data_IF_940140467108
#
_entry.id   IF_940140467108
#
_cell.length_a   1.000
_cell.length_b   1.000
_cell.length_c   1.000
_cell.angle_alpha   90.00
_cell.angle_beta   90.00
_cell.angle_gamma   90.00
#
_symmetry.space_group_name_H-M   'P 1'
#
loop_
_entity.id
_entity.type
_entity.pdbx_description
1 polymer ?
#
# COMPACT_ATOMS: atom_id res chain seq x y z
N UNK A 1 -7.94 -5.10 -32.24
CA UNK A 1 -7.71 -4.09 -31.49
C UNK A 1 -6.23 -3.53 -30.94
N UNK A 2 -5.91 -2.47 -30.97
CA UNK A 2 -4.68 -2.28 -29.94
C UNK A 2 -4.85 -2.72 -28.85
N UNK A 3 -3.82 -2.85 -28.24
CA UNK A 3 -4.05 -3.12 -26.81
C UNK A 3 -4.19 -1.73 -25.97
N UNK A 4 -3.97 -0.74 -25.97
CA UNK A 4 -4.62 0.32 -25.64
C UNK A 4 -5.56 0.70 -26.24
N UNK A 5 -6.14 -0.13 -27.00
CA UNK A 5 -7.65 0.61 -27.42
C UNK A 5 -8.22 -0.52 -26.20
N UNK A 6 -8.00 -1.95 -26.10
CA UNK A 6 -8.03 -2.88 -24.96
C UNK A 6 -8.51 -2.38 -23.85
N UNK A 7 -7.26 -1.65 -23.46
CA UNK A 7 -6.61 -1.08 -21.81
C UNK A 7 -7.86 -0.31 -21.88
N UNK A 8 -8.32 0.98 -22.95
CA UNK A 8 -9.17 1.97 -23.02
C UNK A 8 -10.91 1.79 -22.70
N UNK A 9 -11.02 1.08 -23.59
CA UNK A 9 -12.62 0.52 -23.42
C UNK A 9 -12.56 -0.55 -22.11
N UNK A 10 -12.05 -1.22 -21.42
CA UNK A 10 -12.50 -1.79 -20.44
C UNK A 10 -12.46 -1.07 -18.76
N UNK A 11 -11.07 0.09 -19.08
CA UNK A 11 -11.48 1.13 -18.12
C UNK A 11 -12.25 2.04 -18.14
N UNK A 12 -12.55 2.39 -19.22
CA UNK A 12 -13.46 3.48 -19.47
C UNK A 12 -14.89 3.05 -19.24
N UNK A 13 -15.45 1.93 -19.64
CA UNK A 13 -16.29 1.82 -20.10
C UNK A 13 -16.74 0.28 -19.33
N UNK A 14 -16.11 -0.49 -19.32
CA UNK A 14 -16.82 -1.73 -18.13
C UNK A 14 -16.44 -1.55 -16.76
N UNK A 15 -14.98 -1.23 -16.44
CA UNK A 15 -14.78 -0.57 -14.98
C UNK A 15 -15.31 0.78 -14.30
N UNK A 16 -15.85 1.51 -15.27
CA UNK A 16 -16.33 2.77 -14.94
C UNK A 16 -17.93 2.73 -14.01
N UNK A 17 -18.66 1.46 -14.74
CA UNK A 17 -19.58 0.95 -14.11
C UNK A 17 -19.37 0.70 -12.74
N UNK A 18 -18.47 0.07 -12.16
CA UNK A 18 -18.78 -0.87 -10.52
C UNK A 18 -18.25 0.27 -10.07
N UNK A 19 -17.92 1.83 -10.06
CA UNK A 19 -17.22 2.74 -9.26
C UNK A 19 -18.14 3.15 -8.01
N UNK A 20 -19.03 3.72 -8.37
CA UNK A 20 -20.36 3.91 -7.43
C UNK A 20 -20.13 2.88 -5.80
N UNK A 21 -20.59 1.88 -6.59
CA UNK A 21 -21.13 0.63 -5.97
C UNK A 21 -19.50 0.00 -4.99
N UNK A 22 -18.46 0.26 -5.85
CA UNK A 22 -17.44 -0.43 -4.88
C UNK A 22 -16.80 0.92 -4.12
N UNK A 23 -16.84 2.47 -4.08
CA UNK A 23 -16.91 2.83 -3.00
C UNK A 23 -17.87 3.39 -1.89
N UNK A 24 -19.23 2.85 -2.03
CA UNK A 24 -19.51 2.73 -0.80
C UNK A 24 -20.44 1.20 -0.19
N UNK A 25 -19.74 0.07 -1.17
CA UNK A 25 -20.07 -1.34 -0.51
C UNK A 25 -18.80 -2.46 -1.05
N UNK A 26 -19.31 -3.19 -0.17
CA UNK A 26 -18.10 -4.11 -0.27
C UNK A 26 -18.57 -5.24 -1.26
N UNK A 27 -18.08 -5.70 -1.99
CA UNK A 27 -18.54 -6.61 -2.92
C UNK A 27 -18.71 -8.10 -2.48
N UNK A 28 -19.46 -8.72 -2.73
CA UNK A 28 -19.36 -10.41 -2.55
C UNK A 28 -17.81 -11.21 -2.66
N UNK A 29 -17.75 -11.72 -2.24
CA UNK A 29 -16.04 -12.84 -2.26
C UNK A 29 -15.77 -13.25 -3.36
N UNK A 30 -14.69 -13.55 -4.39
CA UNK A 30 -14.37 -13.65 -5.08
C UNK A 30 -14.92 -12.96 -6.34
N UNK A 31 -16.10 -12.35 -6.09
CA UNK A 31 -16.87 -10.80 -8.10
C UNK A 31 -16.05 -10.58 -8.34
N UNK A 32 -14.81 -9.96 -7.31
CA UNK A 32 -13.20 -8.92 -8.29
C UNK A 32 -12.85 -10.01 -8.90
N UNK A 33 -12.36 -11.05 -8.82
CA UNK A 33 -11.74 -11.90 -9.21
C UNK A 33 -12.05 -12.78 -10.25
N UNK A 34 -13.47 -12.97 -10.92
CA UNK A 34 -13.94 -13.54 -11.57
C UNK A 34 -13.75 -12.04 -12.69
N UNK A 35 -14.65 -10.74 -12.50
CA UNK A 35 -14.46 -10.14 -13.21
C UNK A 35 -13.14 -9.44 -13.86
N UNK A 36 -12.37 -9.63 -13.20
CA UNK A 36 -10.53 -9.35 -13.51
C UNK A 36 -10.52 -10.54 -14.44
N UNK A 37 -10.38 -11.70 -14.01
CA UNK A 37 -10.21 -12.78 -15.08
C UNK A 37 -11.14 -12.42 -16.47
N UNK A 38 -12.14 -11.80 -16.59
CA UNK A 38 -13.15 -11.74 -17.86
C UNK A 38 -12.27 -10.47 -18.62
N UNK A 39 -11.86 -9.24 -17.63
CA UNK A 39 -10.66 -8.47 -18.23
C UNK A 39 -9.87 -8.44 -18.90
N UNK A 40 -9.12 -9.87 -18.41
CA UNK A 40 -7.73 -10.38 -18.46
C UNK A 40 -7.99 -11.07 -20.15
N UNK A 41 -9.06 -11.59 -19.76
CA UNK A 41 -9.43 -13.02 -21.00
C UNK A 41 -9.65 -11.93 -22.20
N UNK A 42 -10.55 -10.91 -22.22
CA UNK A 42 -10.68 -9.67 -23.06
C UNK A 42 -9.56 -9.16 -23.69
N UNK A 43 -8.53 -8.59 -22.55
CA UNK A 43 -7.48 -7.98 -23.12
C UNK A 43 -6.24 -8.86 -23.70
N UNK A 44 -6.60 -10.19 -23.10
CA UNK A 44 -5.48 -11.07 -24.14
C UNK A 44 -5.80 -12.03 -25.60
N UNK A 45 -7.38 -12.18 -25.15
CA UNK A 45 -7.80 -12.94 -26.68
C UNK A 45 -7.81 -14.23 -25.95
N UNK A 46 -7.31 -14.71 -25.12
CA UNK A 46 -7.32 -15.83 -23.92
C UNK A 46 -5.59 -16.41 -23.64
N UNK A 47 -4.85 -16.05 -24.20
CA UNK A 47 -3.30 -16.11 -24.33
C UNK A 47 -2.51 -15.43 -23.16
N UNK A 48 -2.00 -15.68 -22.21
CA UNK A 48 -1.67 -14.90 -21.31
C UNK A 48 -0.05 -15.03 -20.74
N UNK A 49 0.33 -13.87 -21.54
CA UNK A 49 1.87 -13.73 -22.04
C UNK A 49 2.94 -13.41 -20.54
N UNK A 50 1.99 -11.90 -19.93
CA UNK A 50 2.92 -11.52 -19.10
C UNK A 50 2.34 -11.35 -17.51
N UNK A 51 3.11 -11.33 -16.60
CA UNK A 51 2.66 -11.23 -15.27
C UNK A 51 1.21 -10.22 -15.13
N UNK A 52 -0.02 -10.92 -14.45
CA UNK A 52 -0.72 -9.65 -14.53
C UNK A 52 -0.65 -8.47 -13.98
N UNK A 53 0.15 -8.47 -12.35
CA UNK A 53 0.46 -7.19 -11.78
C UNK A 53 0.98 -6.35 -12.89
N UNK A 54 1.89 -7.06 -13.74
CA UNK A 54 2.83 -5.39 -14.71
C UNK A 54 1.59 -5.36 -16.01
N UNK A 55 0.61 -5.47 -16.30
CA UNK A 55 0.02 -4.98 -17.00
C UNK A 55 -0.81 -3.58 -16.16
N UNK A 56 -1.17 -3.90 -14.71
CA UNK A 56 -1.65 -2.99 -13.74
C UNK A 56 -0.68 -1.53 -13.93
N UNK A 57 0.45 -1.82 -14.23
CA UNK A 57 1.45 -0.85 -13.80
C UNK A 57 0.97 0.82 -14.79
N UNK A 58 1.39 1.77 -14.22
CA UNK A 58 1.15 3.14 -15.25
C UNK A 58 2.00 2.61 -16.77
N UNK A 59 1.84 3.19 -17.83
CA UNK A 59 2.62 3.38 -19.08
C UNK A 59 4.19 3.68 -18.93
N UNK A 60 4.36 4.76 -17.95
CA UNK A 60 5.68 5.41 -17.71
C UNK A 60 6.47 4.24 -17.04
N UNK A 61 5.88 3.30 -16.45
CA UNK A 61 7.12 2.37 -15.76
C UNK A 61 6.57 1.06 -16.84
N UNK A 62 6.44 0.69 -17.66
CA UNK A 62 5.95 -0.09 -19.02
C UNK A 62 4.80 -1.36 -19.07
N UNK A 63 3.60 -0.85 -17.60
CA UNK A 63 2.46 -1.51 -17.75
C UNK A 63 1.28 -0.86 -18.99
N UNK A 64 0.17 -1.31 -18.96
CA UNK A 64 -0.36 -1.12 -19.95
C UNK A 64 -1.61 0.02 -19.43
N UNK A 65 -1.37 -0.09 -18.06
CA UNK A 65 -2.54 0.67 -17.45
C UNK A 65 -4.03 0.37 -17.33
N UNK A 66 -3.63 -1.12 -17.26
CA UNK A 66 -5.05 -1.90 -17.20
C UNK A 66 -5.58 -1.99 -15.54
N UNK A 67 -6.98 -1.53 -15.43
CA UNK A 67 -7.20 -1.31 -14.35
C UNK A 67 -7.40 -2.84 -13.14
N UNK A 68 -7.07 -2.43 -12.30
CA UNK A 68 -6.79 -3.63 -11.33
C UNK A 68 -7.80 -3.23 -10.05
N UNK A 69 -9.06 -4.35 -9.86
CA UNK A 69 -10.40 -3.94 -9.38
C UNK A 69 -10.37 -3.98 -8.17
N UNK A 70 -9.54 -5.05 -7.08
CA UNK A 70 -9.01 -5.37 -6.42
C UNK A 70 -8.03 -4.00 -5.83
N UNK A 71 -7.14 -3.50 -6.39
CA UNK A 71 -6.61 -2.12 -6.12
C UNK A 71 -7.61 -1.07 -6.25
N UNK A 72 -8.39 -1.15 -7.10
CA UNK A 72 -9.32 0.24 -7.03
C UNK A 72 -10.19 0.47 -5.70
N UNK A 73 -10.34 -0.61 -5.44
CA UNK A 73 -11.43 -0.96 -4.29
C UNK A 73 -10.31 -0.72 -2.95
N UNK A 74 -9.46 -1.37 -2.76
CA UNK A 74 -8.61 -0.25 -1.75
C UNK A 74 -8.04 1.18 -1.67
N UNK A 75 -8.05 1.28 -2.80
CA UNK A 75 -7.73 2.90 -3.01
C UNK A 75 -8.89 4.01 -2.78
N UNK A 76 -10.18 3.00 -2.71
CA UNK A 76 -11.49 4.10 -2.39
C UNK A 76 -11.65 3.82 -0.63
N UNK A 77 -11.18 2.82 -0.57
CA UNK A 77 -11.07 2.54 1.00
C UNK A 77 -9.88 3.48 1.60
N UNK A 78 -8.90 3.81 1.80
CA UNK A 78 -7.78 4.42 1.80
C UNK A 78 -8.19 6.15 1.25
N UNK A 79 -9.27 6.43 0.00
CA UNK A 79 -9.73 8.05 0.09
C UNK A 79 -11.13 7.95 1.54
N UNK A 80 -11.48 6.54 1.78
CA UNK A 80 -13.09 6.75 2.98
C UNK A 80 -12.22 7.70 4.22
N UNK A 81 -10.96 7.02 4.56
CA UNK A 81 -9.78 7.11 5.65
C UNK A 81 -9.29 8.37 5.48
N UNK A 82 -8.97 8.78 4.44
CA UNK A 82 -8.15 10.24 4.25
C UNK A 82 -9.89 11.40 4.52
N UNK A 83 -10.67 11.02 3.76
CA UNK A 83 -12.18 11.92 3.86
C UNK A 83 -12.71 12.09 5.52
N UNK A 84 -12.47 10.67 6.10
CA UNK A 84 -12.93 10.46 7.70
C UNK A 84 -12.23 11.53 8.63
N UNK A 85 -10.89 11.88 8.18
CA UNK A 85 -9.99 11.79 9.31
C UNK A 85 -9.63 13.29 8.96
N UNK A 86 -9.73 13.82 7.59
CA UNK A 86 -8.89 15.08 7.24
C UNK A 86 -10.40 16.12 6.47
N UNK A 87 -11.03 15.06 6.20
CA UNK A 87 -12.47 16.49 6.00
C UNK A 87 -12.99 17.05 6.66
N UNK A 88 -14.16 17.88 6.07
CA UNK A 88 -14.83 19.07 6.36
C UNK A 88 -15.54 18.49 7.83
N UNK A 89 -15.56 19.30 8.86
CA UNK A 89 -16.25 19.06 10.25
C UNK A 89 -17.52 18.34 9.58
N UNK A 90 -18.34 19.19 8.66
CA UNK A 90 -19.76 18.60 8.71
C UNK A 90 -20.22 17.26 7.95
N UNK A 91 -19.62 16.62 8.00
CA UNK A 91 -19.67 15.32 8.02
C UNK A 91 -20.38 14.47 8.62
N UNK A 92 -21.77 14.39 8.20
CA UNK A 92 -22.65 13.31 9.12
C UNK A 92 -22.62 11.81 9.43
N UNK A 93 -21.53 11.18 8.77
CA UNK A 93 -21.63 10.07 8.70
C UNK A 93 -20.18 9.66 9.27
N UNK A 94 -19.75 10.44 9.80
CA UNK A 94 -18.14 10.26 10.80
C UNK A 94 -18.35 10.22 12.04
N UNK A 95 -19.66 10.59 12.75
CA UNK A 95 -19.58 9.85 14.06
C UNK A 95 -20.33 8.89 14.17
N UNK A 96 -21.04 8.25 13.01
CA UNK A 96 -21.40 6.68 13.00
C UNK A 96 -20.10 6.28 12.34
N UNK A 97 -19.11 6.68 11.44
CA UNK A 97 -18.33 5.83 11.41
C UNK A 97 -17.24 5.10 12.51
N UNK A 98 -17.16 6.68 13.47
CA UNK A 98 -16.30 6.44 14.80
C UNK A 98 -17.35 5.56 15.81
N UNK A 99 -17.98 5.31 16.17
CA UNK A 99 -19.25 4.28 16.45
C UNK A 99 -18.35 3.01 16.29
N UNK A 100 -18.70 2.55 15.01
CA UNK A 100 -18.55 1.63 14.27
C UNK A 100 -17.08 1.06 14.60
N UNK A 101 -15.54 2.27 14.24
CA UNK A 101 -14.38 2.47 14.55
C UNK A 101 -14.01 1.51 15.83
N UNK A 102 -14.61 2.27 17.08
CA UNK A 102 -14.97 1.72 18.56
C UNK A 102 -14.69 0.45 18.80
N UNK A 103 -15.19 -0.23 18.15
CA UNK A 103 -15.61 -1.87 17.91
C UNK A 103 -14.41 -2.46 17.43
N UNK A 104 -13.79 -2.17 16.38
CA UNK A 104 -12.46 -2.74 16.19
C UNK A 104 -11.49 -3.25 17.58
N UNK A 105 -11.41 -4.47 17.90
CA UNK A 105 -10.81 -5.23 18.68
C UNK A 105 -11.14 -4.97 19.95
N UNK A 106 -12.29 -4.24 19.90
CA UNK A 106 -13.01 -3.71 21.52
C UNK A 106 -11.97 -2.86 22.13
N UNK A 107 -11.03 -2.22 21.45
CA UNK A 107 -10.36 -1.26 21.99
C UNK A 107 -10.94 0.18 22.22
N UNK A 108 -12.04 0.24 21.55
CA UNK A 108 -12.88 1.60 22.11
C UNK A 108 -11.95 3.21 21.37
N UNK A 109 -11.32 2.83 20.38
CA UNK A 109 -10.66 4.16 19.79
C UNK A 109 -11.28 4.26 18.26
N UNK A 110 -11.72 5.53 17.94
CA UNK A 110 -11.94 6.29 17.05
C UNK A 110 -11.19 6.81 16.35
N UNK A 111 -10.84 7.99 15.83
CA UNK A 111 -9.78 8.48 14.73
C UNK A 111 -8.14 8.23 15.04
N UNK A 112 -8.08 7.90 16.71
CA UNK A 112 -6.84 7.33 17.48
C UNK A 112 -6.41 6.62 16.62
N UNK A 113 -7.38 5.75 16.52
CA UNK A 113 -7.32 3.86 15.69
C UNK A 113 -6.33 4.07 14.85
N UNK A 114 -6.03 5.15 14.05
CA UNK A 114 -5.65 5.45 12.79
C UNK A 114 -4.06 5.50 13.00
N UNK A 115 -3.43 5.69 14.33
CA UNK A 115 -1.89 6.38 14.54
C UNK A 115 -1.84 4.69 15.04
N UNK A 116 -1.94 3.28 15.26
CA UNK A 116 -1.98 2.04 15.69
C UNK A 116 -1.54 1.06 14.24
N UNK A 117 -0.98 0.41 14.75
CA UNK A 117 -0.72 -0.51 13.82
C UNK A 117 -1.73 -1.61 13.86
N UNK A 118 -1.94 -2.39 12.40
CA UNK A 118 -3.41 -3.18 12.22
C UNK A 118 -3.18 -4.21 12.16
N UNK A 119 -1.47 -4.87 12.48
CA UNK A 119 -1.39 -6.43 12.30
C UNK A 119 -2.43 -7.22 13.69
N UNK A 120 -2.59 -6.74 14.09
CA UNK A 120 -3.24 -7.01 15.18
C UNK A 120 -4.97 -7.05 15.55
N UNK A 121 -5.36 -6.10 14.90
CA UNK A 121 -6.81 -5.57 14.54
C UNK A 121 -7.79 -7.34 14.48
N UNK A 122 -8.52 -7.01 15.29
CA UNK A 122 -9.49 -8.26 15.45
C UNK A 122 -10.89 -7.31 14.71
N UNK A 123 -11.20 -7.50 13.75
CA UNK A 123 -12.43 -7.34 12.89
C UNK A 123 -13.88 -7.74 12.64
N UNK A 124 -13.58 -8.97 13.95
CA UNK A 124 -15.05 -9.63 14.27
C UNK A 124 -16.27 -8.91 14.53
N UNK A 125 -17.12 -8.86 14.35
CA UNK A 125 -18.67 -8.10 14.57
C UNK A 125 -18.93 -7.01 13.71
N UNK A 126 -17.45 -6.42 12.39
CA UNK A 126 -17.37 -5.04 11.67
C UNK A 126 -18.61 -4.88 10.55
N UNK A 127 -18.90 -4.40 10.11
CA UNK A 127 -20.08 -4.41 8.85
C UNK A 127 -18.33 -4.63 7.40
N UNK A 128 -19.24 -5.75 6.66
CA UNK A 128 -18.13 -6.17 5.60
C UNK A 128 -16.85 -4.73 4.83
N UNK A 129 -17.99 -3.59 4.69
CA UNK A 129 -17.42 -2.11 4.17
C UNK A 129 -16.30 -1.81 5.56
N UNK A 130 -16.28 -1.89 6.63
CA UNK A 130 -15.25 -1.09 7.58
C UNK A 130 -14.04 -2.29 7.86
N UNK A 131 -14.66 -3.71 7.62
CA UNK A 131 -13.95 -4.51 7.68
C UNK A 131 -12.71 -4.67 6.55
N UNK A 132 -13.57 -4.34 5.10
CA UNK A 132 -12.35 -3.74 3.94
C UNK A 132 -11.33 -2.60 4.46
N UNK A 133 -12.42 -1.53 4.83
CA UNK A 133 -11.00 -0.08 5.12
C UNK A 133 -10.21 -0.79 5.75
N UNK A 134 -10.33 -1.40 6.99
CA UNK A 134 -9.35 -1.45 7.52
C UNK A 134 -8.06 -2.50 7.09
N UNK A 135 -8.41 -3.25 6.39
CA UNK A 135 -7.68 -4.39 5.43
C UNK A 135 -6.78 -3.60 4.40
N UNK A 136 -7.76 -2.89 3.95
CA UNK A 136 -6.91 -1.43 2.55
C UNK A 136 -6.15 -0.84 3.31
N UNK A 137 -6.05 0.00 4.74
CA UNK A 137 -5.52 0.71 5.60
C UNK A 137 -4.13 -0.30 6.03
N UNK A 138 -4.21 -1.24 6.22
CA UNK A 138 -2.87 -2.32 6.93
C UNK A 138 -1.90 -2.74 5.63
N UNK A 139 -2.49 -2.50 4.18
CA UNK A 139 -1.69 -2.49 2.91
C UNK A 139 -0.76 -1.08 3.33
N UNK A 140 -0.61 -0.19 4.01
CA UNK A 140 0.34 0.84 3.92
C UNK A 140 0.63 0.92 5.61
N UNK A 141 2.15 0.85 5.63
CA UNK A 141 2.98 1.34 7.16
C UNK A 141 2.74 2.88 7.74
N UNK A 142 2.40 3.31 8.60
CA UNK A 142 2.17 4.49 8.98
C UNK A 142 3.67 4.80 9.83
N UNK A 143 4.54 5.30 9.25
CA UNK A 143 5.15 6.45 9.88
C UNK A 143 4.92 7.30 10.47
N UNK A 144 5.02 7.32 11.73
CA UNK A 144 5.06 7.96 12.81
C UNK A 144 5.24 9.22 13.35
N UNK A 145 4.79 10.20 13.40
CA UNK A 145 5.91 11.07 13.67
C UNK A 145 6.19 11.75 15.03
N UNK A 146 7.64 12.12 15.12
CA UNK A 146 8.17 12.10 16.48
C UNK A 146 7.57 13.21 17.46
N UNK A 147 7.04 14.06 17.84
CA UNK A 147 6.07 15.14 18.43
C UNK A 147 4.91 15.35 18.01
N UNK A 148 3.69 15.37 18.58
CA UNK A 148 2.76 16.03 18.73
C UNK A 148 2.93 17.59 18.50
N UNK A 149 2.36 18.46 18.20
CA UNK A 149 2.44 20.34 18.33
C UNK A 149 0.55 20.37 18.76
N UNK A 150 -0.11 19.68 18.89
CA UNK A 150 -2.14 19.57 19.77
C UNK A 150 -1.78 19.17 20.86
N UNK A 151 -2.12 19.49 21.74
CA UNK A 151 -2.62 19.07 23.16
C UNK A 151 -3.51 18.23 23.02
N UNK A 152 -5.02 18.30 22.50
CA UNK A 152 -5.97 17.27 22.28
C UNK A 152 -5.43 15.88 21.75
N UNK A 153 -4.50 15.86 20.01
CA UNK A 153 -4.06 14.84 19.49
C UNK A 153 -3.03 14.23 20.59
N UNK A 154 -2.00 14.58 21.62
CA UNK A 154 -1.32 14.63 22.39
C UNK A 154 -1.88 13.67 23.38
N UNK A 155 -2.82 13.90 24.10
CA UNK A 155 -3.76 13.17 24.78
C UNK A 155 -4.40 11.88 24.64
N UNK A 156 -4.91 12.10 23.00
CA UNK A 156 -5.29 10.95 22.38
C UNK A 156 -4.36 9.91 21.50
N UNK A 157 -3.25 10.35 21.93
CA UNK A 157 -1.99 9.43 21.04
C UNK A 157 -2.53 8.35 22.27
N UNK A 158 -2.21 7.32 21.49
CA UNK A 158 -2.18 5.64 21.82
C UNK A 158 -1.25 4.69 22.52
N UNK A 159 -1.55 4.16 23.78
CA UNK A 159 -0.53 3.65 24.34
C UNK A 159 0.15 1.96 24.20
N UNK A 160 -0.78 1.53 23.06
CA UNK A 160 -0.92 -0.11 22.68
C UNK A 160 -0.44 -0.05 21.31
N UNK A 161 -0.22 -1.35 20.79
CA UNK A 161 -0.74 -1.78 18.99
C UNK A 161 0.51 -1.06 18.58
N UNK A 162 1.52 -1.17 18.79
CA UNK A 162 2.53 -0.51 17.88
C UNK A 162 1.92 1.01 17.66
N UNK A 163 1.82 1.49 18.47
CA UNK A 163 1.56 3.13 18.27
C UNK A 163 3.16 4.13 19.17
N UNK A 164 2.52 5.27 18.79
CA UNK A 164 3.76 5.94 19.06
C UNK A 164 4.57 5.85 20.30
N UNK A 165 3.09 5.73 21.85
CA UNK A 165 3.74 5.34 22.94
C UNK A 165 3.34 4.59 23.79
N UNK A 166 3.80 3.36 22.74
CA UNK A 166 3.67 1.76 22.92
C UNK A 166 4.73 1.44 23.62
N UNK A 167 5.03 1.40 24.98
CA UNK A 167 6.27 0.81 25.26
C UNK A 167 6.17 -0.80 25.61
N UNK A 168 5.56 -1.29 25.07
CA UNK A 168 4.65 -2.93 25.80
C UNK A 168 6.28 -3.69 25.02
N UNK A 169 7.23 -3.39 23.96
CA UNK A 169 8.23 -4.28 23.64
C UNK A 169 9.48 -3.88 24.42
N UNK A 170 9.54 -2.90 25.15
CA UNK A 170 10.87 -2.68 26.38
C UNK A 170 10.50 -2.94 27.81
N UNK A 171 8.72 -3.30 28.32
CA UNK A 171 8.44 -3.28 29.20
C UNK A 171 8.28 -4.74 30.14
N UNK A 172 7.81 -4.86 31.00
CA UNK A 172 7.65 -6.11 31.55
C UNK A 172 6.51 -6.73 30.88
N UNK A 173 7.07 -8.22 30.93
CA UNK A 173 5.85 -8.97 30.66
C UNK A 173 4.46 -9.20 30.63
N UNK A 174 3.48 -9.13 29.96
CA UNK A 174 1.90 -8.63 30.11
C UNK A 174 1.47 -6.93 30.42
N UNK A 175 1.99 -6.08 30.46
CA UNK A 175 1.84 -4.83 30.25
C UNK A 175 0.87 -4.65 29.36
N UNK A 176 0.54 -5.23 28.27
CA UNK A 176 -0.26 -5.16 27.11
C UNK A 176 -1.37 -5.79 27.60
N UNK A 177 -1.15 -6.61 28.02
CA UNK A 177 -2.62 -7.28 28.97
C UNK A 177 -3.21 -6.40 29.89
N UNK A 178 -2.45 -5.93 30.75
CA UNK A 178 -3.02 -4.62 31.90
C UNK A 178 -3.34 -3.55 31.19
N UNK A 179 -2.70 -2.70 30.56
CA UNK A 179 -3.86 -1.72 29.76
C UNK A 179 -5.16 -2.43 29.04
N UNK A 180 -5.26 -3.42 28.57
CA UNK A 180 -5.95 -3.78 27.81
C UNK A 180 -7.10 -4.47 28.82
N UNK A 181 -6.78 -4.36 30.16
CA UNK A 181 -7.96 -5.11 31.26
C UNK A 181 -8.39 -3.64 31.56
N UNK A 182 -7.29 -2.61 31.95
CA UNK A 182 -8.01 -1.42 32.41
C UNK A 182 -8.30 -0.30 31.79
N UNK A 183 -8.21 -0.67 30.48
CA UNK A 183 -8.80 0.25 29.07
C UNK A 183 -8.09 1.24 28.89
N UNK A 184 -6.99 1.57 29.70
CA UNK A 184 -5.66 2.67 29.80
C UNK A 184 -4.94 2.33 28.44
N UNK A 185 -5.76 3.03 27.27
CA UNK A 185 -5.21 2.78 25.95
C UNK A 185 -4.89 4.17 25.16
N UNK A 186 -5.21 5.33 25.95
CA UNK A 186 -4.43 6.37 25.63
C UNK A 186 -3.63 7.75 26.66
N UNK A 187 -3.39 8.28 26.21
CA UNK A 187 -1.83 9.28 27.35
C UNK A 187 -3.15 9.80 28.17
N UNK A 188 -4.11 10.04 27.79
CA UNK A 188 -5.08 10.98 28.75
C UNK A 188 -5.35 9.97 30.14
N UNK A 189 -5.65 8.96 29.79
CA UNK A 189 -5.81 7.78 30.77
C UNK A 189 -4.56 7.67 31.90
N UNK A 190 -3.69 7.64 31.37
CA UNK A 190 -2.00 7.80 32.17
C UNK A 190 -2.40 9.25 32.97
N UNK A 191 -2.42 10.20 32.38
CA UNK A 191 -2.11 11.63 32.91
C UNK A 191 -3.27 11.69 33.41
N UNK A 192 -4.70 11.33 33.80
CA UNK A 192 -5.67 11.19 34.79
C UNK A 192 -5.07 10.45 35.89
N UNK A 193 -3.96 9.35 35.68
CA UNK A 193 -4.02 8.91 37.18
C UNK A 193 -2.57 9.39 37.62
N UNK A 194 -1.65 9.72 37.24
CA UNK A 194 -0.22 10.03 37.88
C UNK A 194 -0.37 11.74 37.70
N UNK A 195 -1.53 12.33 37.01
CA UNK A 195 -1.38 13.85 36.31
C UNK A 195 -0.06 13.98 35.16
N UNK A 196 0.02 15.62 34.50
CA UNK A 196 0.84 16.01 33.87
C UNK A 196 2.26 15.57 33.68
N UNK A 197 3.16 15.34 34.55
CA UNK A 197 4.44 15.24 34.91
C UNK A 197 4.81 13.80 34.76
N UNK A 198 4.00 12.65 34.38
CA UNK A 198 3.75 11.40 34.91
C UNK A 198 4.24 11.26 36.05
N UNK A 199 4.67 11.22 37.33
CA UNK A 199 5.03 11.01 38.55
C UNK A 199 3.63 10.29 39.35
N UNK A 200 3.87 9.00 39.88
CA UNK A 200 3.16 8.25 40.90
C UNK A 200 3.45 6.99 40.70
N UNK A 201 4.63 6.20 40.88
CA UNK A 201 4.86 4.81 40.54
C UNK A 201 3.90 4.18 41.13
N UNK A 202 3.21 4.62 42.37
CA UNK A 202 2.05 3.58 43.44
C UNK A 202 0.68 3.68 42.45
N UNK A 203 0.22 4.48 41.52
CA UNK A 203 -0.76 4.90 41.57
C UNK A 203 -0.95 3.78 40.50
N UNK A 204 0.24 4.16 39.39
CA UNK A 204 0.74 3.31 38.14
C UNK A 204 0.60 1.87 38.31
N UNK A 205 1.03 1.17 39.75
CA UNK A 205 1.87 0.17 40.00
C UNK A 205 -0.27 -0.32 40.48
N UNK A 206 -0.84 0.03 41.25
CA UNK A 206 -1.94 -0.16 41.11
C UNK A 206 -3.26 0.00 39.94
N UNK A 207 -3.09 0.94 39.26
CA UNK A 207 -4.12 0.70 38.20
C UNK A 207 -3.53 -0.48 37.27
N UNK A 208 -1.88 -0.44 36.78
CA UNK A 208 -1.85 -2.10 36.02
C UNK A 208 -1.40 -2.88 36.79
N UNK A 209 -1.88 -3.25 37.60
CA UNK A 209 -1.62 -4.24 38.48
C UNK A 209 0.14 -4.73 38.37
N UNK A 210 0.68 -3.77 38.75
CA UNK A 210 2.29 -3.61 39.02
C UNK A 210 2.61 -3.77 40.36
N UNK A 211 3.51 -5.26 41.06
CA UNK A 211 3.66 -4.95 42.21
C UNK A 211 4.67 -4.29 43.03
N UNK A 212 5.34 -4.79 41.87
CA UNK A 212 6.75 -3.29 41.93
C UNK A 212 6.92 -1.84 41.48
N UNK A 213 6.91 -1.24 42.74
CA UNK A 213 7.04 0.48 42.33
C UNK A 213 8.20 0.54 41.22
N UNK A 214 9.25 0.39 41.69
CA UNK A 214 10.38 0.13 40.78
C UNK A 214 9.83 0.19 39.30
N UNK A 215 9.46 -1.08 39.17
CA UNK A 215 8.87 -1.79 37.63
C UNK A 215 7.76 -0.55 36.98
N UNK A 216 7.16 -0.46 37.99
CA UNK A 216 5.85 0.54 37.70
C UNK A 216 6.45 2.14 36.96
N UNK A 217 7.48 2.45 37.86
CA UNK A 217 8.45 3.41 38.46
C UNK A 217 9.31 3.33 36.73
N UNK A 218 9.61 1.83 36.06
CA UNK A 218 10.26 1.69 34.83
C UNK A 218 9.65 2.00 33.64
N UNK A 219 7.93 1.47 33.50
CA UNK A 219 6.89 1.51 32.78
C UNK A 219 6.65 3.63 32.64
N UNK A 220 6.68 4.20 33.74
CA UNK A 220 6.62 5.51 33.65
C UNK A 220 8.16 6.53 33.10
N UNK A 221 8.97 6.09 33.19
CA UNK A 221 9.96 6.31 32.65
C UNK A 221 9.90 5.92 31.18
N UNK A 222 9.53 5.17 30.59
CA UNK A 222 9.84 4.76 29.16
C UNK A 222 8.92 5.56 28.63
N UNK A 223 7.51 6.27 29.40
CA UNK A 223 6.46 6.69 28.64
C UNK A 223 7.25 8.50 28.56
N UNK A 224 8.02 8.76 29.52
CA UNK A 224 8.40 10.32 29.69
C UNK A 224 9.80 10.47 28.39
N UNK A 225 10.84 9.25 28.54
CA UNK A 225 11.42 8.88 27.43
C UNK A 225 10.74 9.17 25.87
N UNK A 226 9.63 8.87 25.56
CA UNK A 226 8.97 8.70 24.37
C UNK A 226 8.51 10.13 24.21
N UNK A 227 8.24 11.28 24.96
CA UNK A 227 7.58 12.96 24.94
C UNK A 227 8.84 13.35 25.02
N UNK A 228 9.04 13.85 23.94
CA UNK A 228 9.81 15.54 23.25
C UNK A 228 9.34 16.36 24.58
N UNK A 229 10.70 17.51 24.85
CA UNK A 229 10.77 18.66 25.70
C UNK A 229 9.57 19.43 25.73
N UNK A 230 8.83 19.72 24.38
CA UNK A 230 7.97 20.79 23.93
C UNK A 230 6.24 19.82 24.08
N UNK A 231 6.53 18.55 24.44
CA UNK A 231 5.27 18.07 24.77
C UNK A 231 4.85 17.84 26.51
N UNK A 232 6.39 17.43 26.77
CA UNK A 232 6.52 17.81 28.93
C UNK A 232 5.81 18.94 28.84
N UNK A 233 6.20 20.14 28.05
CA UNK A 233 5.55 21.82 28.30
C UNK A 233 3.98 21.91 28.33
N UNK A 234 3.83 21.02 27.17
CA UNK A 234 2.25 21.29 26.75
C UNK A 234 1.39 20.48 27.50
N UNK A 235 2.30 19.39 28.67
CA UNK A 235 1.15 18.60 29.77
C UNK A 235 1.27 19.19 30.58
N UNK A 236 2.64 20.25 31.31
CA UNK A 236 2.28 21.20 32.22
C UNK A 236 1.25 22.15 31.99
N UNK A 237 1.24 22.49 31.00
CA UNK A 237 0.63 23.69 30.82
C UNK A 237 -1.36 23.17 30.80
N UNK A 238 -1.21 21.96 30.23
CA UNK A 238 -2.72 21.60 30.85
C UNK A 238 -2.69 20.91 32.25
N UNK A 239 -1.95 20.75 32.92
CA UNK A 239 -1.49 20.80 34.09
C UNK A 239 -2.57 21.84 35.49
N UNK A 240 -2.02 23.19 34.19
CA UNK A 240 -2.62 24.25 34.96
C UNK A 240 -3.76 25.16 34.21
N UNK A 241 -4.11 23.84 33.10
CA UNK A 241 -5.76 24.52 33.34
C UNK A 241 -6.16 24.49 31.71
N UNK A 242 -4.66 24.27 31.22
CA UNK A 242 -5.22 24.73 29.28
C UNK A 242 -5.98 23.62 28.82
N UNK A 243 -7.55 23.89 28.19
CA UNK A 243 -7.99 22.86 27.89
C UNK A 243 -7.55 22.44 26.18
N UNK A 244 -7.94 21.23 25.60
CA UNK A 244 -7.76 20.51 24.80
C UNK A 244 -8.49 21.51 23.33
N UNK A 245 -8.02 21.70 22.35
CA UNK A 245 -9.44 21.65 21.35
C UNK A 245 -9.42 21.19 20.88
N UNK A 246 -10.93 20.54 20.44
CA UNK A 246 -11.38 19.64 19.35
C UNK A 246 -11.63 20.00 17.87
N UNK A 247 -11.26 20.68 17.56
CA UNK A 247 -11.23 21.42 16.22
C UNK A 247 -9.83 21.48 15.91
N UNK A 248 -8.60 20.84 16.45
CA UNK A 248 -7.11 20.65 16.21
C UNK A 248 -7.00 19.42 14.93
N UNK A 249 -6.43 19.69 13.92
CA UNK A 249 -6.64 19.26 12.81
C UNK A 249 -5.92 18.05 13.11
N UNK A 250 -6.38 16.73 12.59
CA UNK A 250 -5.76 15.85 12.91
C UNK A 250 -4.56 15.36 12.02
N UNK A 251 -3.16 14.29 13.57
CA UNK A 251 -1.81 14.47 13.05
C UNK A 251 -1.66 14.21 11.30
N UNK A 252 -0.82 14.66 11.01
CA UNK A 252 0.02 14.29 9.92
C UNK A 252 0.55 13.31 9.51
N UNK A 253 -0.17 12.22 8.76
CA UNK A 253 0.15 10.72 8.74
C UNK A 253 1.00 10.74 6.96
N UNK A 254 2.70 10.28 7.40
CA UNK A 254 2.71 9.50 6.25
C UNK A 254 2.49 7.92 6.01
N UNK A 255 2.41 8.03 4.89
CA UNK A 255 2.03 6.82 4.36
C UNK A 255 3.15 6.01 3.23
N UNK A 256 3.61 4.80 3.41
CA UNK A 256 4.24 4.05 3.11
C UNK A 256 3.35 2.38 2.29
N UNK A 257 3.77 2.45 1.35
CA UNK A 257 3.07 0.73 1.21
C UNK A 257 3.95 -0.11 1.75
N UNK A 258 2.96 -1.04 2.47
CA UNK A 258 3.59 -2.40 2.69
C UNK A 258 4.48 -3.26 1.92
N UNK A 259 5.57 -3.41 1.65
CA UNK A 259 6.40 -4.46 0.72
C UNK A 259 6.68 -5.81 1.51
N UNK A 260 7.01 -5.46 2.85
CA UNK A 260 7.63 -6.72 3.39
C UNK A 260 9.04 -6.57 3.37
N UNK A 261 9.92 -8.06 3.10
CA UNK A 261 11.39 -8.37 2.29
C UNK A 261 11.45 -8.28 0.64
N UNK A 262 10.43 -7.65 0.19
CA UNK A 262 9.98 -8.05 -1.70
C UNK A 262 10.80 -6.89 -1.45
N UNK A 263 11.52 -7.10 -2.54
CA UNK A 263 12.63 -5.83 -3.93
C UNK A 263 12.26 -5.78 -5.09
N UNK A 264 12.68 -5.26 -5.71
CA UNK A 264 12.56 -4.89 -7.53
C UNK A 264 12.56 -4.05 -7.75
N UNK A 265 13.15 -3.67 -9.62
CA UNK A 265 13.28 -2.29 -10.18
C UNK A 265 11.19 -1.84 -10.21
N UNK A 266 10.59 -2.96 -10.33
CA UNK A 266 8.95 -3.02 -10.43
C UNK A 266 8.13 -2.37 -9.17
N UNK A 267 8.89 -3.02 -8.10
CA UNK A 267 8.68 -2.71 -6.76
C UNK A 267 8.75 -1.18 -5.73
N UNK A 268 9.88 -0.59 -6.65
CA UNK A 268 10.90 0.62 -6.20
C UNK A 268 10.01 1.62 -5.83
N UNK A 269 10.51 2.23 -4.50
CA UNK A 269 9.43 2.70 -3.48
C UNK A 269 8.44 3.12 -3.84
N UNK A 270 7.52 3.49 -3.36
CA UNK A 270 6.28 4.31 -3.12
C UNK A 270 7.22 5.49 -2.20
N UNK A 271 7.10 6.56 -3.00
CA UNK A 271 7.64 7.61 -2.15
C UNK A 271 6.36 7.99 -0.87
N UNK A 272 7.52 8.20 0.40
CA UNK A 272 6.38 8.24 1.60
C UNK A 272 5.38 9.35 1.20
N UNK A 273 4.23 9.39 1.08
CA UNK A 273 3.57 10.24 1.16
C UNK A 273 2.47 10.46 1.96
N UNK A 274 2.11 12.25 2.54
CA UNK A 274 1.31 12.61 3.03
C UNK A 274 -0.39 12.00 2.95
N UNK A 275 -1.00 11.60 3.95
CA UNK A 275 -2.53 11.25 3.98
C UNK A 275 -3.09 12.47 3.17
N UNK A 276 -2.87 13.18 3.70
CA UNK A 276 -3.69 14.42 3.71
C UNK A 276 -3.94 15.05 1.81
N UNK A 277 -2.48 15.21 1.49
CA UNK A 277 -1.71 15.80 0.21
C UNK A 277 -1.99 14.47 -0.93
N UNK A 278 -1.98 13.49 -0.55
CA UNK A 278 -1.90 12.73 -1.59
C UNK A 278 -3.67 12.11 -2.75
N UNK A 279 -2.88 12.16 -4.13
CA UNK A 279 -4.22 11.92 -5.06
C UNK A 279 -4.32 10.78 -5.08
N UNK A 280 -5.41 10.83 -6.28
CA UNK A 280 -6.29 9.43 -6.41
C UNK A 280 -5.76 8.51 -6.84
N UNK A 281 -4.47 9.01 -8.03
CA UNK A 281 -3.66 7.37 -8.74
C UNK A 281 -2.47 7.83 -8.01
N UNK A 282 -2.00 8.33 -7.22
CA UNK A 282 -0.72 7.86 -6.47
C UNK A 282 -1.02 6.58 -5.48
N UNK A 283 -2.76 7.03 -4.76
CA UNK A 283 -2.97 6.11 -4.08
C UNK A 283 -3.38 4.40 -4.78
N UNK A 284 -3.90 4.77 -5.80
CA UNK A 284 -4.20 3.51 -6.66
C UNK A 284 -2.82 2.66 -7.34
N UNK A 285 -1.89 3.42 -7.81
CA UNK A 285 -0.58 2.74 -7.76
C UNK A 285 0.03 2.29 -7.02
N UNK A 286 -0.13 2.43 -5.91
CA UNK A 286 0.67 1.96 -4.28
C UNK A 286 -0.26 0.60 -3.89
N UNK A 287 -1.43 0.67 -4.07
CA UNK A 287 -2.33 -0.54 -4.05
C UNK A 287 -2.21 -1.35 -5.46
N UNK A 288 -1.78 -1.28 -6.29
CA UNK A 288 -1.09 -1.87 -7.59
C UNK A 288 -0.15 -2.60 -6.93
N UNK A 289 1.06 -1.98 -6.75
CA UNK A 289 2.32 -2.97 -6.31
C UNK A 289 2.21 -3.55 -5.22
N UNK A 290 1.68 -3.41 -3.93
CA UNK A 290 1.20 -3.83 -2.16
C UNK A 290 0.85 -4.75 -2.84
N UNK A 291 -0.89 -5.53 -3.76
CA UNK A 291 -1.45 -6.60 -4.14
C UNK A 291 -0.86 -7.15 -4.57
N UNK A 292 0.13 -6.43 -5.67
CA UNK A 292 0.55 -7.73 -6.91
C UNK A 292 2.08 -7.80 -6.19
N UNK A 293 2.67 -7.11 -5.34
CA UNK A 293 3.97 -7.46 -4.60
C UNK A 293 4.99 -9.34 -5.08
N UNK A 294 4.08 -9.66 -4.78
CA UNK A 294 5.23 -11.27 -4.77
C UNK A 294 5.30 -11.46 -6.56
N UNK A 295 4.06 -10.70 -7.63
CA UNK A 295 4.24 -10.98 -8.65
C UNK A 295 5.39 -10.39 -9.25
N UNK A 296 5.77 -9.12 -8.90
CA UNK A 296 6.15 -7.67 -8.87
C UNK A 296 7.83 -7.84 -8.49
N UNK A 297 8.07 -8.84 -7.43
CA UNK A 297 9.13 -8.86 -7.19
C UNK A 297 10.42 -9.22 -7.72
N UNK A 298 11.39 -9.07 -7.70
CA UNK A 298 12.80 -9.51 -8.68
C UNK A 298 12.64 -9.68 -10.04
N UNK A 299 11.80 -8.80 -10.95
CA UNK A 299 11.37 -8.11 -12.20
C UNK A 299 11.93 -7.38 -12.33
N UNK A 300 13.00 -7.85 -13.22
CA UNK A 300 13.19 -5.96 -14.28
C UNK A 300 12.27 -5.72 -14.88
N UNK A 301 12.78 -4.40 -15.33
CA UNK A 301 11.72 -3.60 -16.07
C UNK A 301 11.30 -3.83 -17.38
N UNK A 302 12.09 -4.69 -18.20
CA UNK A 302 12.46 -5.41 -19.40
C UNK A 302 12.91 -6.62 -19.44
N UNK A 303 13.05 -7.61 -20.35
CA UNK A 303 13.65 -9.07 -20.57
C UNK A 303 15.05 -8.42 -20.83
N UNK A 304 15.03 -7.52 -21.29
CA UNK A 304 16.77 -7.03 -22.14
C UNK A 304 17.89 -6.15 -21.48
N UNK A 305 17.09 -6.04 -19.70
CA UNK A 305 17.95 -4.84 -18.97
C UNK A 305 19.19 -6.08 -19.07
N UNK A 306 19.29 -6.87 -18.72
CA UNK A 306 20.87 -7.70 -18.30
C UNK A 306 21.05 -7.25 -20.11
N UNK A 307 21.28 -7.13 -21.07
CA UNK A 307 21.64 -7.30 -22.16
C UNK A 307 21.90 -6.25 -23.19
N UNK A 308 21.25 -5.39 -23.35
CA UNK A 308 21.28 -3.77 -23.60
C UNK A 308 22.49 -2.67 -22.96
N UNK A 309 23.22 -3.10 -22.07
CA UNK A 309 24.01 -2.86 -20.75
C UNK A 309 23.62 -1.88 -20.08
N UNK A 310 24.29 -2.00 -18.70
CA UNK A 310 23.53 -1.94 -17.47
C UNK A 310 24.02 -0.35 -17.21
N UNK A 311 24.19 0.82 -17.84
CA UNK A 311 24.16 1.85 -18.21
C UNK A 311 22.95 2.66 -16.39
N UNK A 312 22.23 1.74 -16.19
CA UNK A 312 20.94 2.17 -15.30
C UNK A 312 20.03 3.06 -16.26
N UNK A 313 20.43 2.94 -17.97
CA UNK A 313 19.42 3.75 -18.63
C UNK A 313 17.61 3.28 -18.53
N UNK A 314 16.60 3.73 -18.23
CA UNK A 314 15.62 3.07 -17.80
C UNK A 314 15.52 3.07 -19.16
N UNK A 315 14.32 2.24 -19.53
CA UNK A 315 13.22 1.41 -21.15
C UNK A 315 12.47 3.19 -20.97
N UNK A 316 12.59 3.65 -21.88
CA UNK A 316 11.36 4.85 -22.45
C UNK A 316 10.17 4.40 -22.94
N UNK A 317 9.47 4.12 -22.13
CA UNK A 317 8.25 3.46 -22.30
C UNK A 317 7.35 4.24 -23.63
N UNK A 318 6.88 5.48 -22.93
CA UNK A 318 5.88 6.34 -23.16
C UNK A 318 6.65 6.70 -24.96
N UNK A 319 7.43 6.23 -25.37
CA UNK A 319 8.02 6.59 -26.87
C UNK A 319 7.30 5.34 -27.92
N UNK A 320 7.85 4.33 -27.18
CA UNK A 320 6.67 3.21 -28.43
C UNK A 320 5.54 3.37 -29.16
N UNK A 321 4.63 4.21 -28.75
CA UNK A 321 3.57 4.56 -28.97
C UNK A 321 3.64 6.36 -29.47
N UNK A 322 4.32 7.31 -29.78
CA UNK A 322 4.67 8.74 -30.24
C UNK A 322 4.52 8.18 -31.47
N UNK A 323 3.79 9.19 -32.05
CA UNK A 323 3.43 9.45 -33.88
C UNK A 323 5.27 9.96 -34.25
N UNK A 324 5.77 9.55 -35.01
CA UNK A 324 4.69 8.79 -36.19
C UNK A 324 4.35 6.91 -36.32
N UNK A 325 4.63 6.21 -35.01
CA UNK A 325 4.56 4.95 -35.07
C UNK A 325 3.21 4.72 -34.89
N UNK A 326 2.59 3.83 -35.71
CA UNK A 326 1.53 2.70 -35.61
C UNK A 326 1.11 2.32 -34.53
N UNK A 327 -0.14 2.48 -34.38
CA UNK A 327 -0.32 1.64 -32.74
C UNK A 327 -0.13 0.21 -32.73
N UNK A 328 -0.33 -0.44 -33.42
CA UNK A 328 0.27 -2.15 -33.84
C UNK A 328 1.69 -2.11 -33.82
N UNK A 329 2.42 -1.02 -34.24
CA UNK A 329 3.95 -1.45 -34.04
C UNK A 329 4.45 -1.08 -32.72
N UNK A 330 4.05 -0.17 -32.06
CA UNK A 330 3.91 0.02 -30.73
C UNK A 330 3.26 -1.13 -29.47
N UNK A 331 2.32 -2.03 -29.65
CA UNK A 331 2.31 -3.16 -29.28
C UNK A 331 2.81 -4.56 -29.35
N UNK A 332 3.85 -4.24 -30.65
CA UNK A 332 5.01 -5.12 -31.11
C UNK A 332 6.47 -5.17 -30.31
N UNK A 333 6.74 -3.78 -30.53
CA UNK A 333 8.08 -3.18 -29.62
C UNK A 333 7.50 -3.03 -28.20
N UNK A 334 6.15 -3.22 -26.99
CA UNK A 334 5.94 -3.95 -25.99
C UNK A 334 6.30 -5.25 -25.76
N UNK A 335 5.41 -6.28 -26.62
CA UNK A 335 5.73 -7.32 -26.82
C UNK A 335 7.62 -7.83 -26.56
N UNK A 336 7.82 -7.53 -27.65
CA UNK A 336 9.67 -7.65 -27.98
C UNK A 336 10.15 -7.73 -26.02
N UNK A 337 10.26 -5.69 -25.97
CA UNK A 337 10.66 -5.59 -24.70
C UNK A 337 10.20 -6.02 -23.47
N UNK A 338 8.64 -7.09 -23.34
CA UNK A 338 8.18 -7.80 -22.17
C UNK A 338 8.28 -9.38 -22.67
N UNK A 339 9.19 -9.50 -23.57
CA UNK A 339 9.51 -11.19 -23.97
C UNK A 339 8.39 -11.97 -24.34
N UNK A 340 7.06 -10.95 -24.71
CA UNK A 340 5.57 -11.43 -25.08
C UNK A 340 5.64 -11.99 -26.40
N UNK A 341 6.48 -12.76 -26.86
CA UNK A 341 6.61 -13.09 -28.57
C UNK A 341 6.53 -14.61 -28.42
N UNK A 342 5.39 -15.02 -29.51
CA UNK A 342 5.62 -16.30 -29.56
C UNK A 342 6.23 -16.81 -30.47
N UNK A 343 7.76 -17.32 -29.75
CA UNK A 343 8.84 -17.89 -30.83
C UNK A 343 9.22 -19.48 -29.79
N UNK A 344 9.46 -20.45 -30.63
CA UNK A 344 9.69 -22.05 -30.35
C UNK A 344 10.65 -21.85 -29.20
N UNK A 345 10.96 -21.37 -28.36
CA UNK A 345 11.48 -21.56 -27.07
C UNK A 345 10.26 -21.15 -25.92
N UNK A 346 9.87 -20.81 -26.33
CA UNK A 346 8.51 -20.68 -25.22
C UNK A 346 7.11 -21.19 -26.05
N UNK A 347 6.77 -21.47 -26.93
CA UNK A 347 5.87 -22.27 -27.41
C UNK A 347 6.16 -24.12 -27.21
N UNK A 348 7.77 -24.24 -26.79
CA UNK A 348 7.61 -25.55 -26.31
C UNK A 348 7.51 -25.81 -25.28
N UNK A 349 7.48 -24.85 -24.21
CA UNK A 349 7.08 -24.73 -22.85
C UNK A 349 5.66 -24.72 -22.70
N UNK A 350 4.50 -24.76 -24.04
CA UNK A 350 3.61 -24.61 -23.57
C UNK A 350 2.70 -25.71 -24.55
N UNK A 351 3.64 -26.38 -25.08
CA UNK A 351 3.46 -28.01 -26.18
C UNK A 351 4.60 -28.50 -26.44
N UNK A 352 4.48 -29.60 -25.76
CA UNK A 352 6.32 -30.55 -26.31
C UNK A 352 6.04 -30.84 -27.70
N UNK A 353 5.01 -30.77 -28.66
CA UNK A 353 5.13 -31.32 -30.32
C UNK A 353 6.13 -30.18 -30.82
N UNK A 354 6.23 -28.42 -29.78
CA UNK A 354 7.05 -27.54 -30.63
C UNK A 354 8.65 -28.21 -30.24
N UNK A 355 9.26 -27.99 -31.01
CA UNK A 355 10.79 -27.66 -30.79
C UNK A 355 11.42 -26.82 -30.50
N UNK A 356 12.15 -26.26 -29.68
CA UNK A 356 12.55 -24.99 -28.87
C UNK A 356 13.89 -24.31 -30.25
N UNK A 357 13.87 -25.04 -30.99
CA UNK A 357 15.53 -24.95 -31.80
C UNK A 357 15.00 -23.88 -33.20
N UNK A 358 15.66 -22.95 -33.53
CA UNK A 358 15.80 -21.61 -34.34
C UNK A 358 15.43 -23.10 -36.07
N UNK A 359 14.40 -22.85 -37.06
CA UNK A 359 14.48 -23.12 -38.32
C UNK A 359 15.55 -22.81 -38.96
N UNK A 360 16.00 -21.84 -39.11
CA UNK A 360 17.15 -21.72 -39.54
C UNK A 360 18.70 -21.67 -39.00
N UNK A 361 19.27 -22.13 -38.08
CA UNK A 361 20.16 -21.65 -37.27
C UNK A 361 20.57 -22.83 -36.65
N UNK A 362 19.51 -23.73 -36.01
CA UNK A 362 19.10 -25.06 -34.94
C UNK A 362 19.60 -24.41 -33.83
N UNK A 363 19.85 -23.66 -33.40
CA UNK A 363 19.86 -22.74 -31.67
C UNK A 363 18.67 -22.41 -31.30
N UNK A 364 19.04 -22.46 -30.06
CA UNK A 364 17.51 -22.12 -29.34
C UNK A 364 16.82 -20.96 -29.57
N UNK A 365 15.53 -20.93 -30.13
CA UNK A 365 14.57 -19.91 -30.85
C UNK A 365 14.43 -18.72 -29.55
N UNK A 366 15.10 -18.15 -28.75
CA UNK A 366 14.37 -16.98 -27.98
C UNK A 366 14.33 -15.61 -28.58
N UNK A 367 13.76 -14.80 -27.75
CA UNK A 367 13.88 -13.73 -28.09
C UNK A 367 14.96 -12.28 -28.63
N UNK A 368 16.20 -12.69 -27.61
CA UNK A 368 17.23 -12.22 -28.31
C UNK A 368 18.27 -13.16 -29.54
N UNK A 369 17.36 -14.35 -29.68
CA UNK A 369 18.35 -15.07 -31.08
C UNK A 369 17.45 -14.33 -32.23
N UNK A 370 16.00 -14.37 -32.16
CA UNK A 370 15.38 -13.61 -33.36
C UNK A 370 15.74 -12.17 -33.90
N UNK A 371 15.99 -11.51 -32.27
CA UNK A 371 16.38 -10.14 -32.57
C UNK A 371 17.92 -9.51 -33.05
N UNK A 372 18.38 -10.30 -32.16
CA UNK A 372 20.17 -10.08 -32.61
C UNK A 372 20.49 -10.72 -34.03
N UNK A 373 20.05 -11.94 -34.29
CA UNK A 373 20.42 -12.17 -35.82
C UNK A 373 20.05 -11.79 -36.88
N UNK A 374 18.93 -11.12 -36.52
CA UNK A 374 18.48 -9.78 -37.62
C UNK A 374 19.39 -8.81 -37.91
N UNK A 375 20.19 -8.26 -36.94
CA UNK A 375 21.28 -7.53 -36.56
C UNK A 375 22.53 -7.81 -37.55
N UNK A 376 23.03 -8.45 -37.23
CA UNK A 376 24.38 -9.32 -37.91
C UNK A 376 24.24 -9.30 -39.60
N UNK A 377 23.26 -10.19 -39.98
CA UNK A 377 22.66 -10.18 -41.65
C UNK A 377 22.01 -8.79 -42.44
N UNK A 378 21.93 -7.95 -41.33
CA UNK A 378 21.09 -6.43 -42.02
C UNK A 378 22.89 -6.46 -42.31
N UNK A 379 23.60 -6.05 -41.21
CA UNK A 379 25.14 -5.42 -41.66
C UNK A 379 25.84 -6.06 -43.09
N UNK A 380 25.38 -7.22 -42.85
CA UNK A 380 26.13 -8.00 -43.97
C UNK A 380 25.28 -7.78 -45.46
N UNK A 381 24.13 -7.85 -45.85
CA UNK A 381 23.45 -7.31 -46.53
C UNK A 381 23.89 -5.84 -46.71
N UNK A 382 24.10 -4.75 -45.95
CA UNK A 382 24.31 -3.33 -46.04
C UNK A 382 25.97 -3.18 -46.82
N UNK A 383 26.72 -4.55 -46.27
CA UNK A 383 28.19 -4.42 -46.75
C UNK A 383 28.22 -5.19 -48.35
N UNK A 384 26.98 -5.37 -49.02
CA UNK A 384 27.25 -6.32 -49.73
C UNK A 384 26.10 -5.47 -50.93
N UNK A 385 26.16 -3.79 -50.87
CA UNK A 385 25.45 -3.07 -51.86
C UNK A 385 26.28 -1.91 -52.29
#
# INVERSE_FOLDING_TARGET
MSYRGRTLVLNNLVASVLWHRLSCMEPPSGLLAQLQTRVLAFFWDGMHWVQQGVLYLPREEGGQGLIHLASRTAAFRIQFVQRFLTGPADLMWRDVARCVFRRVSNLGLDDALFLTDFKFAKLNGLPPFYQSVVKAWALFKVEKRTSSESLYWLLREPTVHGARLDVSAEAPPRLTAALWRTRTLLLQHVVAVVGPDLTGAEAVGSLLGIRSTQAAEGVLRLWRNRLSTRERRILEDYGQGTEPDSEDPFPEIRLVAHLGNLDGPLLRPAKTFSLVAVDKKTLYNDCVRVLNRRGLSNRSTSVWADRLGGDGARPCWRVLYKPPLKKRTGDLQWRILHGAVALNALLSSMNAAVSDQCPFCSGRETVFHAYKWRSERASERAKTV
#
